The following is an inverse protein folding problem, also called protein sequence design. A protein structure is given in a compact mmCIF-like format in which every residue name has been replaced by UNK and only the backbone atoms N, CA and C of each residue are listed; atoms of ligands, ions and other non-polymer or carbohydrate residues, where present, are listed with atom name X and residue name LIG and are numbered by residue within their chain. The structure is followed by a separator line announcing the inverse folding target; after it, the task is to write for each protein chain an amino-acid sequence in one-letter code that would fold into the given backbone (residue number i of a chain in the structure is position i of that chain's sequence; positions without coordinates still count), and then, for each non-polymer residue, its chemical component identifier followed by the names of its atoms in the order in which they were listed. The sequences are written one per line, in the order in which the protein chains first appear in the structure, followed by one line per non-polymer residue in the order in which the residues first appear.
data_IF_285010688049
#
_entry.id   IF_285010688049
#
_cell.length_a   1.000
_cell.length_b   1.000
_cell.length_c   1.000
_cell.angle_alpha   90.00
_cell.angle_beta   90.00
_cell.angle_gamma   90.00
#
_symmetry.space_group_name_H-M   'P 1'
#
loop_
_entity.id
_entity.type
_entity.pdbx_description
1 polymer ?
#
# COMPACT_ATOMS: atom_id res chain seq x y z
N UNK A 1 14.18 19.01 67.42
CA UNK A 1 15.30 19.31 66.75
C UNK A 1 14.56 17.79 65.80
N UNK A 2 13.66 17.72 65.05
CA UNK A 2 13.64 16.45 64.24
C UNK A 2 13.74 16.45 62.77
N UNK A 3 14.58 15.39 62.28
CA UNK A 3 14.97 15.89 61.08
C UNK A 3 14.31 15.19 60.05
N UNK A 4 14.07 15.50 59.25
CA UNK A 4 13.07 15.30 58.41
C UNK A 4 13.91 14.29 57.18
N UNK A 5 14.00 13.13 56.88
CA UNK A 5 14.74 13.06 55.85
C UNK A 5 13.60 12.73 54.57
N UNK A 6 14.16 13.38 53.67
CA UNK A 6 13.50 13.53 52.41
C UNK A 6 13.81 12.83 51.07
N UNK A 7 13.11 11.42 51.24
CA UNK A 7 13.59 10.70 50.36
C UNK A 7 13.02 10.89 48.80
N UNK A 8 14.17 10.87 48.04
CA UNK A 8 13.94 11.40 46.86
C UNK A 8 13.82 10.23 45.83
N UNK A 9 12.54 10.11 45.62
CA UNK A 9 12.38 8.81 44.12
C UNK A 9 12.53 9.60 43.14
N UNK A 10 14.09 9.04 42.66
CA UNK A 10 14.19 9.14 41.33
C UNK A 10 13.67 8.37 40.40
N UNK A 11 12.44 8.99 39.77
CA UNK A 11 11.51 8.29 38.34
C UNK A 11 12.75 8.09 37.58
N UNK A 12 13.11 6.82 37.44
CA UNK A 12 14.01 6.15 36.34
C UNK A 12 12.73 5.70 34.70
N UNK A 13 12.59 7.10 33.70
CA UNK A 13 11.88 7.06 32.96
C UNK A 13 12.43 6.30 31.95
N UNK A 14 12.16 5.17 31.46
CA UNK A 14 12.78 3.94 30.55
C UNK A 14 12.17 4.45 29.42
N UNK A 15 13.00 4.98 28.82
CA UNK A 15 12.96 5.21 27.14
C UNK A 15 12.49 4.02 26.20
N UNK A 16 11.49 3.75 26.05
CA UNK A 16 11.10 2.89 24.80
C UNK A 16 11.79 3.28 23.97
N UNK A 17 13.12 2.74 23.44
CA UNK A 17 13.35 2.73 22.09
C UNK A 17 12.67 2.15 20.86
N UNK A 18 12.45 3.35 19.82
CA UNK A 18 11.89 2.73 18.81
C UNK A 18 12.73 1.72 18.04
N UNK A 19 12.29 0.20 18.02
CA UNK A 19 13.40 -0.02 16.62
C UNK A 19 12.85 0.14 14.99
N UNK A 20 13.69 -0.96 14.63
CA UNK A 20 13.86 -0.61 13.11
C UNK A 20 13.73 -2.39 12.35
N UNK A 21 12.96 -2.30 11.90
CA UNK A 21 13.09 -3.71 11.07
C UNK A 21 13.16 -3.44 9.83
N UNK A 22 14.25 -4.40 9.19
CA UNK A 22 14.94 -4.57 7.60
C UNK A 22 14.76 -5.55 7.43
N UNK A 23 15.00 -5.59 5.94
CA UNK A 23 14.74 -6.94 5.65
C UNK A 23 14.96 -6.51 3.63
N UNK A 24 15.28 -7.67 2.60
CA UNK A 24 15.16 -7.56 1.28
C UNK A 24 13.84 -8.36 0.86
N UNK A 25 13.15 -8.14 -0.54
CA UNK A 25 12.42 -8.96 -1.00
C UNK A 25 12.59 -9.39 -2.35
N UNK A 26 12.70 -10.36 -2.73
CA UNK A 26 12.63 -10.78 -4.52
C UNK A 26 11.59 -11.41 -4.93
N UNK A 27 11.33 -11.07 -6.28
CA UNK A 27 10.32 -11.65 -7.02
C UNK A 27 10.90 -12.75 -8.05
N UNK A 28 10.38 -14.10 -8.09
CA UNK A 28 10.60 -15.21 -8.67
C UNK A 28 9.83 -15.43 -9.30
N UNK A 29 10.06 -16.10 -10.63
CA UNK A 29 8.89 -16.73 -11.51
C UNK A 29 8.03 -16.10 -12.08
N UNK A 30 7.90 -14.70 -12.20
CA UNK A 30 7.82 -13.49 -12.75
C UNK A 30 8.08 -13.85 -14.23
N UNK A 31 7.11 -13.32 -15.27
CA UNK A 31 6.83 -13.54 -16.73
C UNK A 31 7.61 -11.77 -17.21
N UNK A 32 6.92 -11.08 -16.23
CA UNK A 32 7.09 -9.48 -16.37
C UNK A 32 8.48 -8.98 -16.85
N UNK A 33 8.52 -8.48 -17.37
CA UNK A 33 10.19 -8.19 -18.10
C UNK A 33 10.72 -7.11 -17.09
N UNK A 34 10.05 -6.09 -16.23
CA UNK A 34 10.95 -6.09 -15.24
C UNK A 34 11.14 -6.39 -14.26
N UNK A 35 10.52 -7.70 -13.44
CA UNK A 35 11.39 -8.17 -12.60
C UNK A 35 12.15 -9.33 -13.38
N UNK A 36 11.61 -9.81 -14.30
CA UNK A 36 12.86 -10.77 -14.76
C UNK A 36 13.73 -10.39 -15.36
N UNK A 37 13.74 -9.25 -16.00
CA UNK A 37 15.00 -8.81 -17.07
C UNK A 37 15.66 -7.67 -15.97
N UNK A 38 15.22 -6.83 -15.75
CA UNK A 38 15.44 -5.38 -14.59
C UNK A 38 15.72 -5.48 -12.93
N UNK A 39 15.07 -7.13 -12.79
CA UNK A 39 15.33 -7.14 -11.05
C UNK A 39 14.89 -6.06 -9.98
N UNK A 40 13.39 -5.44 -10.44
CA UNK A 40 12.37 -4.72 -10.29
C UNK A 40 11.75 -5.31 -9.34
N UNK A 41 11.71 -5.22 -7.78
CA UNK A 41 11.18 -6.28 -6.76
C UNK A 41 10.20 -4.83 -5.88
N UNK A 42 10.17 -3.71 -6.70
CA UNK A 42 9.03 -2.90 -6.33
C UNK A 42 7.43 -3.44 -6.06
N UNK A 43 6.74 -2.16 -5.13
CA UNK A 43 5.43 -2.70 -5.19
C UNK A 43 4.80 -3.71 -4.61
N UNK A 44 5.66 -4.19 -3.29
CA UNK A 44 5.23 -5.34 -2.48
C UNK A 44 4.74 -4.37 -1.10
N UNK A 45 3.94 -4.68 -0.41
CA UNK A 45 3.82 -3.71 0.61
C UNK A 45 4.01 -4.87 1.79
N UNK A 46 4.66 -4.50 2.67
CA UNK A 46 4.71 -4.89 4.00
C UNK A 46 4.29 -4.69 5.44
N UNK A 47 3.83 -5.15 6.35
CA UNK A 47 2.96 -3.94 7.55
C UNK A 47 3.34 -5.08 9.04
N UNK A 48 2.95 -4.48 9.81
CA UNK A 48 3.41 -5.42 11.34
C UNK A 48 1.46 -5.06 11.29
N UNK A 49 1.35 -6.67 12.29
CA UNK A 49 0.25 -6.09 12.83
C UNK A 49 -0.02 -6.77 14.30
N UNK A 50 0.45 -5.82 15.32
CA UNK A 50 0.32 -6.52 16.99
C UNK A 50 -0.36 -7.98 17.05
N UNK A 51 0.07 -8.77 17.71
CA UNK A 51 -0.61 -10.05 18.05
C UNK A 51 -1.59 -9.90 19.02
N UNK A 52 -1.85 -9.43 19.82
CA UNK A 52 -2.51 -9.05 20.85
C UNK A 52 -4.13 -8.50 19.61
N UNK A 53 -4.08 -8.25 18.68
CA UNK A 53 -5.45 -7.06 17.77
C UNK A 53 -5.04 -5.73 18.56
N UNK A 54 -4.03 -4.89 19.68
CA UNK A 54 -4.32 -3.48 19.61
C UNK A 54 -4.18 -2.62 18.64
N UNK A 55 -5.36 -1.99 18.91
CA UNK A 55 -4.96 -0.66 18.09
C UNK A 55 -3.35 0.23 17.99
N UNK A 56 -2.92 0.01 16.47
CA UNK A 56 -1.44 0.88 16.73
C UNK A 56 -2.34 2.57 16.49
N UNK A 57 -2.35 3.57 16.89
CA UNK A 57 -2.95 4.81 16.36
C UNK A 57 -1.95 5.16 15.58
N UNK A 58 -2.62 5.36 14.08
CA UNK A 58 -1.44 5.94 13.24
C UNK A 58 -2.20 7.30 12.99
N UNK A 59 -1.23 8.92 12.39
CA UNK A 59 -1.55 9.51 12.37
C UNK A 59 -2.30 9.56 10.99
N UNK A 60 -3.32 10.10 9.94
CA UNK A 60 -3.67 10.47 8.93
C UNK A 60 -2.97 11.09 8.19
N UNK A 61 -2.30 10.66 6.81
CA UNK A 61 -1.37 10.59 5.66
C UNK A 61 -2.57 11.20 4.62
N UNK A 62 -1.82 11.54 3.82
CA UNK A 62 -2.40 12.04 3.12
C UNK A 62 -1.09 11.62 1.65
N UNK A 63 -1.26 10.85 0.96
CA UNK A 63 -0.68 10.43 -0.82
C UNK A 63 -1.16 10.72 -1.90
N UNK A 64 -0.30 11.03 -2.93
CA UNK A 64 -0.71 11.31 -4.05
C UNK A 64 -0.40 10.24 -5.15
N UNK A 65 -1.37 9.62 -5.77
CA UNK A 65 -1.31 9.02 -7.30
C UNK A 65 -1.81 9.78 -7.96
N UNK A 66 -0.69 10.41 -9.38
CA UNK A 66 -1.35 11.04 -10.85
C UNK A 66 -1.34 10.25 -11.59
N UNK A 67 -2.55 10.74 -12.08
CA UNK A 67 -3.03 9.93 -13.52
C UNK A 67 -2.07 10.57 -14.66
N UNK A 68 -1.02 9.93 -15.29
CA UNK A 68 -0.23 10.28 -16.34
C UNK A 68 -0.09 9.15 -17.71
N UNK A 69 0.06 9.73 -18.65
CA UNK A 69 0.53 8.79 -20.10
C UNK A 69 -0.53 7.51 -19.87
N UNK A 70 -2.00 7.86 -19.06
CA UNK A 70 -3.28 6.71 -18.74
C UNK A 70 -2.70 5.39 -17.42
N UNK A 71 -1.85 6.65 -17.02
CA UNK A 71 -0.89 5.30 -15.82
C UNK A 71 -1.79 5.88 -14.35
N UNK A 72 -1.60 5.17 -13.48
CA UNK A 72 -1.92 5.57 -12.18
C UNK A 72 -0.92 5.41 -11.48
N UNK A 73 0.46 6.45 -10.83
CA UNK A 73 1.27 6.46 -10.79
C UNK A 73 1.72 7.36 -9.32
N UNK A 74 2.24 6.57 -8.26
CA UNK A 74 2.67 5.11 -8.47
C UNK A 74 1.97 4.14 -8.14
N UNK A 75 1.56 3.27 -9.05
CA UNK A 75 0.39 2.23 -9.04
C UNK A 75 0.38 1.26 -7.45
N UNK A 76 1.55 1.46 -6.75
CA UNK A 76 1.03 1.30 -5.43
C UNK A 76 1.06 1.96 -4.20
N UNK A 77 0.52 2.15 -3.15
CA UNK A 77 0.56 2.94 -2.63
C UNK A 77 0.18 2.20 -1.44
N UNK A 78 0.89 2.81 0.28
CA UNK A 78 -0.28 1.90 1.70
C UNK A 78 -0.40 3.33 2.66
N UNK A 79 -1.14 3.51 3.12
CA UNK A 79 -1.59 4.67 4.25
C UNK A 79 -2.38 3.57 5.42
N UNK A 80 -2.55 4.70 6.50
CA UNK A 80 -3.35 4.29 7.35
C UNK A 80 -5.02 4.39 6.69
N UNK A 81 -5.81 4.22 8.03
CA UNK A 81 -7.19 4.04 8.09
C UNK A 81 -7.52 5.55 8.21
N UNK A 82 -8.10 6.20 7.61
CA UNK A 82 -8.43 7.26 7.82
C UNK A 82 -7.46 8.40 6.83
N UNK A 83 -6.62 7.87 6.50
CA UNK A 83 -5.64 8.53 4.94
C UNK A 83 -6.68 8.94 3.79
N UNK A 84 -6.06 9.89 3.19
CA UNK A 84 -6.54 10.61 2.18
C UNK A 84 -5.26 9.89 0.89
N UNK A 85 -6.16 9.93 -0.30
CA UNK A 85 -5.11 9.97 -1.69
C UNK A 85 -6.04 10.87 -2.52
N UNK A 86 -4.93 12.08 -3.11
CA UNK A 86 -5.18 13.17 -4.15
C UNK A 86 -4.68 12.42 -5.03
N UNK A 87 -5.15 12.53 -6.07
CA UNK A 87 -5.92 12.01 -7.80
C UNK A 87 -5.68 13.43 -8.92
N UNK A 88 -4.46 13.54 -9.04
CA UNK A 88 -4.12 14.65 -9.56
C UNK A 88 -4.85 14.07 -10.90
N UNK A 89 -5.31 14.65 -11.85
CA UNK A 89 -4.99 14.78 -13.73
C UNK A 89 -3.69 15.49 -14.37
N UNK A 90 -3.25 15.04 -14.77
CA UNK A 90 -2.18 15.60 -15.42
C UNK A 90 -1.91 14.74 -17.05
N UNK A 91 -2.81 14.13 -17.46
CA UNK A 91 -3.10 14.02 -18.85
C UNK A 91 -3.79 15.12 -19.26
N UNK A 92 -3.77 15.30 -21.02
CA UNK A 92 -4.75 16.11 -21.74
C UNK A 92 -6.45 16.06 -22.01
N UNK A 93 -6.73 14.88 -21.11
CA UNK A 93 -7.90 14.22 -21.33
C UNK A 93 -8.69 14.11 -19.74
N UNK A 94 -10.29 13.97 -20.18
CA UNK A 94 -10.61 12.71 -18.98
C UNK A 94 -9.87 11.90 -18.08
N UNK A 95 -10.56 11.40 -17.08
CA UNK A 95 -10.35 10.60 -15.97
C UNK A 95 -11.35 10.00 -14.99
N UNK A 96 -11.18 8.91 -14.55
CA UNK A 96 -11.98 8.70 -13.32
C UNK A 96 -10.99 7.68 -12.44
N UNK A 97 -11.40 8.11 -11.48
CA UNK A 97 -11.26 6.46 -10.69
C UNK A 97 -12.38 5.91 -9.51
N UNK A 98 -12.59 4.71 -9.31
CA UNK A 98 -13.44 3.78 -8.95
C UNK A 98 -12.34 2.79 -8.39
N UNK A 99 -13.44 2.11 -7.39
CA UNK A 99 -13.39 0.97 -6.90
C UNK A 99 -15.05 0.08 -6.70
N UNK A 100 -15.05 -1.15 -6.72
CA UNK A 100 -15.59 -1.80 -6.45
C UNK A 100 -15.31 -2.95 -5.20
N UNK A 101 -14.34 -2.47 -4.82
CA UNK A 101 -14.01 -3.36 -3.26
C UNK A 101 -14.88 -2.95 -2.11
N UNK A 102 -15.81 -4.03 -1.46
CA UNK A 102 -16.82 -4.31 -1.14
C UNK A 102 -16.27 -3.56 0.84
N UNK A 103 -15.38 -3.91 0.81
CA UNK A 103 -14.75 -2.63 1.93
C UNK A 103 -14.81 -1.23 2.05
N UNK A 104 -14.54 -0.72 0.71
CA UNK A 104 -14.50 0.67 0.55
C UNK A 104 -14.74 1.12 -1.37
N UNK A 105 -16.06 0.86 -1.42
CA UNK A 105 -17.04 1.40 -2.67
C UNK A 105 -16.44 2.87 -2.73
N UNK A 106 -15.68 3.32 -3.43
CA UNK A 106 -16.05 4.67 -4.31
C UNK A 106 -16.06 5.19 -5.81
N UNK A 107 -16.47 6.13 -6.13
CA UNK A 107 -16.35 6.51 -7.79
C UNK A 107 -15.97 8.31 -7.51
N UNK A 108 -15.22 8.63 -7.89
CA UNK A 108 -15.10 9.98 -7.95
C UNK A 108 -15.83 11.05 -9.05
N UNK A 109 -16.43 9.96 -9.71
CA UNK A 109 -16.76 10.89 -11.44
C UNK A 109 -15.57 10.77 -11.89
N UNK A 110 -16.29 11.64 -13.17
CA UNK A 110 -15.15 11.95 -14.43
C UNK A 110 -14.71 13.24 -14.26
N UNK A 111 -13.31 13.41 -14.34
CA UNK A 111 -13.05 15.04 -14.07
C UNK A 111 -11.90 15.48 -15.00
N UNK A 112 -11.99 16.65 -14.98
CA UNK A 112 -10.97 17.43 -16.06
C UNK A 112 -9.41 17.41 -16.43
N UNK A 113 -8.52 17.41 -17.35
CA UNK A 113 -7.20 17.58 -17.44
C UNK A 113 -7.07 19.18 -16.31
N UNK A 114 -5.94 18.55 -15.99
CA UNK A 114 -4.90 19.48 -14.74
C UNK A 114 -6.11 19.93 -13.42
N UNK A 115 -7.07 19.14 -13.03
CA UNK A 115 -7.78 18.89 -11.97
C UNK A 115 -7.30 17.87 -10.59
N UNK A 116 -7.82 17.93 -9.58
CA UNK A 116 -7.44 17.13 -9.02
C UNK A 116 -8.67 16.56 -8.02
N UNK A 117 -8.66 14.94 -7.65
CA UNK A 117 -9.81 14.81 -7.04
C UNK A 117 -9.49 13.92 -5.58
N UNK A 118 -9.80 14.09 -4.34
CA UNK A 118 -9.52 12.93 -3.30
C UNK A 118 -10.17 12.22 -2.94
N UNK A 119 -9.96 11.30 -2.05
CA UNK A 119 -10.65 10.22 -1.62
C UNK A 119 -10.26 9.70 0.06
N UNK A 120 -10.77 10.19 0.56
CA UNK A 120 -10.74 9.31 2.22
C UNK A 120 -11.09 8.05 2.56
N UNK A 121 -10.21 7.24 3.14
CA UNK A 121 -10.05 5.76 3.38
C UNK A 121 -10.37 4.96 4.84
N UNK A 122 -11.85 5.06 4.99
CA UNK A 122 -12.13 4.56 6.40
C UNK A 122 -12.49 2.80 6.76
N UNK A 123 -11.68 2.28 6.05
CA UNK A 123 -11.76 0.59 6.20
C UNK A 123 -10.65 0.23 5.58
N UNK A 124 -9.99 -0.52 6.52
CA UNK A 124 -8.65 -1.16 6.19
C UNK A 124 -9.28 -2.44 4.95
N UNK A 125 -8.37 -2.90 4.11
CA UNK A 125 -7.58 -3.59 3.05
C UNK A 125 -7.24 -3.30 2.09
N UNK A 126 -7.33 -4.01 0.92
CA UNK A 126 -6.49 -4.02 -0.39
C UNK A 126 -7.98 -3.43 -1.41
N UNK A 127 -7.24 -2.11 -1.87
CA UNK A 127 -8.35 -1.53 -2.68
C UNK A 127 -7.68 -1.20 -3.83
N UNK A 128 -8.46 -2.16 -5.16
CA UNK A 128 -7.75 -1.75 -6.28
C UNK A 128 -8.88 -1.03 -6.76
N UNK A 129 -7.96 0.14 -7.66
CA UNK A 129 -8.63 1.54 -7.96
C UNK A 129 -8.24 1.70 -9.62
N UNK A 130 -9.25 1.67 -10.51
CA UNK A 130 -9.87 1.42 -12.14
C UNK A 130 -9.74 2.90 -12.64
N UNK A 131 -9.62 3.08 -13.57
CA UNK A 131 -10.44 4.44 -14.47
C UNK A 131 -11.73 3.76 -15.60
N UNK A 132 -12.52 3.99 -15.72
CA UNK A 132 -13.98 3.77 -16.39
C UNK A 132 -14.04 3.95 -17.36
N UNK A 133 -12.38 4.92 -18.01
CA UNK A 133 -12.49 4.93 -19.38
C UNK A 133 -11.34 3.87 -20.27
N UNK A 134 -10.24 4.01 -19.31
CA UNK A 134 -9.28 3.19 -19.73
C UNK A 134 -9.23 1.61 -19.25
N UNK A 135 -9.21 1.04 -20.10
CA UNK A 135 -8.92 -0.44 -19.11
C UNK A 135 -7.88 -0.81 -18.74
N UNK A 136 -6.68 0.19 -19.61
CA UNK A 136 -5.32 -0.42 -18.68
C UNK A 136 -4.71 0.37 -17.42
N UNK A 137 -5.67 1.30 -16.95
CA UNK A 137 -5.01 2.35 -15.75
C UNK A 137 -5.92 1.24 -14.42
N UNK A 138 -4.75 0.83 -13.97
CA UNK A 138 -5.21 0.42 -12.79
C UNK A 138 -4.73 0.84 -11.51
N UNK A 139 -4.76 1.07 -9.88
CA UNK A 139 -3.84 0.91 -9.19
C UNK A 139 -4.21 0.53 -7.92
N UNK A 140 -3.16 0.33 -7.01
CA UNK A 140 -3.47 -0.34 -5.50
C UNK A 140 -3.12 0.50 -4.43
N UNK A 141 -4.31 0.54 -3.53
CA UNK A 141 -4.10 1.28 -2.44
C UNK A 141 -4.23 0.05 -0.81
N UNK A 142 -2.84 -0.33 -0.03
CA UNK A 142 -3.40 -0.90 0.81
C UNK A 142 -3.75 0.14 1.92
N UNK A 143 -4.77 -0.24 2.80
CA UNK A 143 -5.63 0.77 3.60
C UNK A 143 -5.33 -0.25 5.28
N UNK A 144 -4.52 0.08 5.30
CA UNK A 144 -3.77 -0.38 7.44
C UNK A 144 -4.25 -0.08 8.21
N UNK A 145 -4.31 -0.82 9.58
CA UNK A 145 -4.69 -0.32 10.57
C UNK A 145 -3.85 -0.37 11.57
N UNK A 146 -2.06 0.08 11.05
CA UNK A 146 -1.01 -0.10 11.79
C UNK A 146 -0.32 1.39 11.12
N UNK A 147 0.28 1.96 11.38
CA UNK A 147 1.72 2.59 11.52
C UNK A 147 2.82 1.76 10.52
N UNK A 148 2.86 0.94 11.02
CA UNK A 148 4.29 -0.02 10.37
C UNK A 148 3.93 -0.43 9.18
N UNK A 149 4.42 -0.30 8.20
CA UNK A 149 4.32 -0.21 6.94
C UNK A 149 5.77 0.20 6.30
N UNK A 150 5.67 -0.45 4.78
CA UNK A 150 6.41 0.09 3.51
C UNK A 150 5.87 -0.70 2.71
N UNK A 151 6.01 -0.10 1.02
CA UNK A 151 5.97 -0.64 0.10
C UNK A 151 7.71 -0.54 -0.43
N UNK A 152 7.84 -1.65 -1.23
CA UNK A 152 9.18 -1.88 -1.30
C UNK A 152 9.38 -1.17 -3.07
N UNK A 153 10.94 -0.39 -2.78
CA UNK A 153 11.05 0.22 -3.67
C UNK A 153 11.46 -0.92 -4.76
N UNK A 154 12.62 -0.67 -6.11
CA UNK A 154 12.80 -1.35 -7.27
C UNK A 154 13.67 -2.34 -6.48
N UNK A 155 14.80 -1.90 -5.90
CA UNK A 155 15.54 -2.47 -4.78
C UNK A 155 15.23 -3.63 -4.04
N UNK A 156 14.05 -3.60 -3.54
CA UNK A 156 13.18 -4.68 -2.77
C UNK A 156 13.84 -4.51 -1.41
N UNK A 157 14.50 -4.12 -1.18
CA UNK A 157 15.01 -3.48 0.22
C UNK A 157 14.35 -2.75 0.93
N UNK A 158 13.47 -2.87 1.71
CA UNK A 158 12.88 -2.35 3.01
C UNK A 158 13.87 -2.34 4.43
N UNK A 159 12.67 -0.79 4.79
CA UNK A 159 12.64 -0.32 6.18
C UNK A 159 11.27 -0.08 6.83
N UNK A 160 11.26 -0.73 8.12
CA UNK A 160 9.74 -0.25 8.70
C UNK A 160 10.26 0.43 10.46
N UNK A 161 10.19 1.93 10.49
CA UNK A 161 11.07 2.88 11.22
C UNK A 161 10.29 2.88 12.54
N UNK A 162 10.81 3.20 13.44
CA UNK A 162 9.49 3.42 14.65
C UNK A 162 8.47 2.27 15.16
N UNK A 163 9.20 0.90 15.00
CA UNK A 163 8.40 -0.54 15.43
C UNK A 163 8.36 -0.41 16.97
N UNK A 164 7.41 -0.47 17.75
CA UNK A 164 7.66 -0.91 19.33
C UNK A 164 7.76 -1.95 19.10
N UNK A 165 9.13 -2.45 20.64
CA UNK A 165 9.25 -3.23 20.79
C UNK A 165 8.04 -4.38 21.28
N UNK A 166 7.94 -5.32 20.56
CA UNK A 166 6.81 -6.37 20.89
C UNK A 166 6.75 -7.82 20.02
N UNK A 167 5.49 -8.30 19.84
CA UNK A 167 5.09 -9.68 19.19
C UNK A 167 3.91 -9.51 18.14
N UNK A 168 4.59 -9.28 16.85
CA UNK A 168 3.29 -8.87 15.76
C UNK A 168 3.50 -10.32 14.79
N UNK A 169 2.53 -10.04 14.04
CA UNK A 169 2.17 -10.81 12.82
C UNK A 169 2.79 -9.52 11.59
N UNK A 170 3.62 -10.50 11.27
CA UNK A 170 3.94 -10.10 9.45
C UNK A 170 3.04 -10.56 8.39
N UNK A 171 2.69 -9.05 7.93
CA UNK A 171 2.00 -9.63 6.76
C UNK A 171 2.29 -9.05 5.52
N UNK A 172 2.00 -9.36 4.38
CA UNK A 172 2.48 -9.07 3.26
C UNK A 172 1.65 -9.23 1.90
N UNK A 173 1.59 -8.33 1.43
CA UNK A 173 0.52 -8.26 -0.17
C UNK A 173 1.72 -8.15 -1.44
N UNK A 174 1.45 -8.33 -2.26
CA UNK A 174 1.89 -8.46 -3.88
C UNK A 174 0.85 -8.86 -5.03
N UNK A 175 0.56 -7.71 -5.84
CA UNK A 175 -0.68 -8.18 -6.58
C UNK A 175 -0.16 -9.22 -7.40
N UNK A 176 0.68 -9.75 -7.66
CA UNK A 176 0.82 -10.92 -8.77
C UNK A 176 1.14 -12.22 -8.43
N UNK A 177 0.76 -12.26 -6.39
CA UNK A 177 0.72 -13.44 -6.07
C UNK A 177 -0.25 -13.74 -5.95
N UNK A 178 -0.58 -15.14 -6.05
CA UNK A 178 -1.71 -15.82 -5.22
C UNK A 178 -1.68 -15.71 -3.51
N UNK A 179 -2.68 -15.79 -3.52
CA UNK A 179 -3.44 -15.32 -1.90
C UNK A 179 -2.08 -16.26 -0.96
N UNK A 180 -2.68 -17.67 -1.62
CA UNK A 180 -1.57 -18.94 -0.75
C UNK A 180 -0.27 -18.86 -0.86
N UNK A 181 0.38 -18.20 -1.75
CA UNK A 181 2.03 -18.04 -2.09
C UNK A 181 2.41 -16.96 -1.03
N UNK A 182 1.21 -16.09 -0.74
CA UNK A 182 1.24 -14.82 0.13
C UNK A 182 1.60 -15.24 1.81
N UNK A 183 0.44 -16.04 2.02
CA UNK A 183 0.03 -16.68 3.55
C UNK A 183 1.29 -17.79 4.11
N UNK A 184 2.18 -18.46 2.91
CA UNK A 184 3.12 -19.32 3.35
C UNK A 184 4.16 -17.88 4.24
N UNK A 185 4.40 -17.11 3.52
CA UNK A 185 5.49 -15.92 4.42
C UNK A 185 4.92 -15.27 5.43
N UNK A 186 3.99 -14.89 5.62
CA UNK A 186 2.95 -14.77 6.54
C UNK A 186 3.40 -15.13 8.11
N UNK A 187 4.11 -14.46 8.86
CA UNK A 187 4.58 -15.06 10.21
C UNK A 187 4.59 -14.52 11.33
N UNK A 188 4.24 -14.76 12.93
CA UNK A 188 4.98 -13.70 13.50
C UNK A 188 6.18 -13.46 13.85
N UNK A 189 6.70 -12.77 14.25
CA UNK A 189 8.11 -11.71 14.38
C UNK A 189 7.90 -11.26 15.89
N UNK A 190 9.25 -11.85 16.59
CA UNK A 190 9.52 -10.76 17.96
C UNK A 190 10.42 -9.61 17.21
N UNK A 191 10.08 -8.08 17.93
CA UNK A 191 11.20 -7.21 17.54
C UNK A 191 11.67 -6.69 18.46
N UNK A 192 13.10 -7.12 18.84
CA UNK A 192 13.18 -6.71 20.16
C UNK A 192 14.02 -5.18 19.80
N UNK A 193 14.81 -4.42 21.02
CA UNK A 193 15.26 -3.08 20.96
C UNK A 193 16.95 -3.94 20.32
N UNK A 194 17.56 -3.27 19.60
CA UNK A 194 17.49 -2.07 18.69
C UNK A 194 16.49 -2.70 17.65
N UNK A 195 16.27 -3.68 17.44
CA UNK A 195 15.33 -3.53 15.99
C UNK A 195 15.80 -5.42 15.43
N UNK A 196 14.89 -5.56 14.18
CA UNK A 196 15.08 -6.85 13.83
C UNK A 196 15.83 -6.98 12.24
N UNK A 197 16.41 -7.54 12.02
CA UNK A 197 17.06 -8.22 10.14
C UNK A 197 16.47 -8.98 9.98
N UNK A 198 15.09 -9.32 8.62
CA UNK A 198 14.43 -10.20 8.72
C UNK A 198 15.55 -10.90 7.21
N UNK A 199 14.92 -12.27 7.03
CA UNK A 199 15.75 -13.26 6.28
C UNK A 199 15.26 -12.71 4.99
N UNK A 200 15.82 -13.12 3.95
CA UNK A 200 15.43 -12.75 2.26
C UNK A 200 13.71 -13.37 2.18
N UNK A 201 13.08 -12.58 2.03
CA UNK A 201 12.03 -12.93 1.81
C UNK A 201 11.68 -13.09 -0.14
N UNK A 202 11.34 -14.17 -0.52
CA UNK A 202 11.57 -14.49 -1.64
C UNK A 202 9.90 -14.75 -2.07
N UNK A 203 8.95 -14.18 -2.55
CA UNK A 203 7.45 -13.89 -3.26
C UNK A 203 7.28 -14.47 -4.66
N UNK A 204 7.04 -16.05 -4.90
CA UNK A 204 6.36 -16.45 -6.09
C UNK A 204 5.38 -16.02 -6.59
N UNK A 205 5.53 -15.25 -8.25
CA UNK A 205 4.17 -15.18 -9.56
C UNK A 205 3.71 -16.47 -9.72
N UNK A 206 4.58 -17.79 -9.23
CA UNK A 206 3.79 -18.84 -9.97
C UNK A 206 2.10 -18.84 -10.22
N UNK A 207 1.73 -19.37 -11.00
CA UNK A 207 0.39 -19.39 -11.39
C UNK A 207 -0.45 -18.31 -11.29
N UNK A 208 0.21 -17.25 -11.39
CA UNK A 208 -0.34 -15.31 -11.75
C UNK A 208 -1.01 -15.70 -13.23
N UNK A 209 -1.82 -15.38 -13.25
CA UNK A 209 -2.44 -14.92 -14.44
C UNK A 209 -3.15 -13.99 -14.72
N UNK A 210 -2.63 -12.43 -15.42
CA UNK A 210 -3.24 -11.15 -15.39
C UNK A 210 -5.10 -11.14 -15.74
N UNK A 211 -5.67 -11.15 -15.18
CA UNK A 211 -7.36 -10.88 -14.86
C UNK A 211 -7.93 -9.38 -15.99
N UNK A 212 -8.39 -8.88 -17.31
CA UNK A 212 -8.70 -7.87 -17.33
C UNK A 212 -9.65 -7.21 -16.65
N UNK A 213 -9.86 -6.08 -15.92
CA UNK A 213 -10.80 -5.23 -14.50
C UNK A 213 -11.92 -5.17 -16.24
N UNK A 214 -13.15 -4.97 -15.45
CA UNK A 214 -14.57 -4.71 -15.82
C UNK A 214 -14.32 -2.72 -15.66
N UNK A 215 -15.32 -2.31 -15.92
CA UNK A 215 -15.84 -0.97 -15.77
C UNK A 215 -16.62 -0.75 -14.51
N UNK A 216 -17.09 0.24 -14.52
CA UNK A 216 -17.81 0.78 -12.74
C UNK A 216 -19.27 -0.23 -12.81
N UNK A 217 -19.73 -0.44 -14.30
CA UNK A 217 -20.53 -1.30 -14.42
C UNK A 217 -20.83 -2.61 -13.92
N UNK A 218 -19.88 -2.92 -14.13
CA UNK A 218 -19.12 -4.29 -14.33
C UNK A 218 -19.57 -4.81 -15.84
N UNK A 219 -18.98 -4.12 -16.79
CA UNK A 219 -19.16 -4.25 -18.28
C UNK A 219 -17.52 -4.51 -18.74
N UNK A 220 -17.28 -5.50 -20.04
CA UNK A 220 -16.00 -5.08 -20.43
C UNK A 220 -16.19 -3.78 -21.21
N UNK A 221 -14.98 -3.46 -21.40
CA UNK A 221 -14.64 -2.26 -22.19
C UNK A 221 -15.06 -2.42 -23.33
N UNK A 222 -15.50 -1.03 -23.93
CA UNK A 222 -15.35 -1.05 -25.73
C UNK A 222 -13.94 -0.94 -25.92
N UNK A 223 -14.07 -1.55 -27.62
CA UNK A 223 -12.79 -1.78 -28.21
C UNK A 223 -11.82 -0.23 -27.90
N UNK A 224 -10.73 -0.24 -28.42
CA UNK A 224 -10.21 1.50 -28.48
C UNK A 224 -10.44 1.78 -29.50
N UNK A 225 -10.96 2.79 -30.03
CA UNK A 225 -11.86 3.13 -31.04
C UNK A 225 -12.84 3.05 -31.36
N UNK A 226 -13.75 3.38 -30.67
CA UNK A 226 -15.20 3.87 -30.30
C UNK A 226 -15.39 4.91 -29.56
N UNK A 227 -16.00 6.00 -30.37
CA UNK A 227 -16.04 7.30 -30.71
C UNK A 227 -16.53 7.90 -29.41
N UNK A 228 -16.74 7.77 -28.53
CA UNK A 228 -17.94 7.65 -26.87
C UNK A 228 -16.74 8.54 -26.05
N UNK A 229 -15.57 8.72 -26.11
CA UNK A 229 -14.19 9.34 -25.45
C UNK A 229 -12.92 9.76 -25.58
N UNK A 230 -12.84 10.45 -27.33
CA UNK A 230 -11.91 11.12 -27.95
C UNK A 230 -13.32 12.94 -27.61
N UNK A 231 -12.76 13.02 -26.64
CA UNK A 231 -13.25 14.51 -26.38
C UNK A 231 -12.92 15.66 -27.31
N UNK A 232 -14.19 15.89 -27.53
CA UNK A 232 -14.51 16.67 -29.01
C UNK A 232 -13.48 18.02 -28.78
N UNK A 233 -12.20 17.73 -29.76
CA UNK A 233 -11.70 19.05 -30.26
C UNK A 233 -12.91 19.67 -31.39
N UNK A 234 -13.54 20.67 -30.39
CA UNK A 234 -14.05 22.17 -31.44
C UNK A 234 -13.76 23.50 -30.75
#
# INVERSE_FOLDING_TARGET
MTWRSLICFSLLALTLRAATISGQVELTNSLDPAVHKRKDYSGVVLWLEPTDHSAVPAAPKSVRIAQQDKHFLPHVVAIPVGGTVDLPNNDPFWHNAFSNFSGEPFDIGLYAPRTSRSHTFRHPGIVRVFCNIHSSMSAIIAVLNTPYYVVTPETGKFSIANVQPGEYELRIFYERALPDNLKFLERRVTVPEPGLALPLISISETGYVPEPHLDKHGKPYAPPGGALYDGGQK
#
